data_IF_466655945556
#
_entry.id   IF_466655945556
#
_cell.length_a   1.000
_cell.length_b   1.000
_cell.length_c   1.000
_cell.angle_alpha   90.00
_cell.angle_beta   90.00
_cell.angle_gamma   90.00
#
_symmetry.space_group_name_H-M   'P 1'
#
loop_
_entity.id
_entity.type
_entity.pdbx_description
1 polymer ?
#
# COMPACT_ATOMS: atom_id res chain seq x y z
N UNK A 1 -54.11 79.79 -11.92
CA UNK A 1 -54.10 79.26 -10.95
C UNK A 1 -53.85 77.59 -11.48
N UNK A 2 -52.98 77.45 -10.39
CA UNK A 2 -52.28 75.92 -10.33
C UNK A 2 -52.26 75.43 -9.33
N UNK A 3 -52.56 74.48 -9.24
CA UNK A 3 -52.47 73.48 -7.70
C UNK A 3 -50.96 73.03 -7.45
N UNK A 4 -50.05 72.69 -6.13
CA UNK A 4 -49.30 72.24 -5.96
C UNK A 4 -49.23 70.50 -5.94
N UNK A 5 -48.30 69.72 -6.61
CA UNK A 5 -48.45 68.06 -6.96
C UNK A 5 -47.46 67.66 -5.59
N UNK A 6 -48.25 66.91 -4.41
CA UNK A 6 -47.09 66.18 -3.38
C UNK A 6 -46.54 65.25 -3.75
N UNK A 7 -45.28 65.30 -3.50
CA UNK A 7 -44.50 64.23 -3.73
C UNK A 7 -44.61 62.71 -2.76
N UNK A 8 -44.56 61.89 -3.31
CA UNK A 8 -44.98 60.45 -2.74
C UNK A 8 -43.74 59.97 -2.40
N UNK A 9 -43.39 59.93 -1.08
CA UNK A 9 -42.22 59.57 -0.35
C UNK A 9 -42.41 58.18 -0.16
N UNK A 10 -42.20 57.07 -0.93
CA UNK A 10 -41.77 55.42 -0.84
C UNK A 10 -41.31 55.24 0.24
N UNK A 11 -41.76 54.06 1.13
CA UNK A 11 -41.46 54.13 2.48
C UNK A 11 -40.39 52.63 1.91
N UNK A 12 -39.11 52.45 2.52
CA UNK A 12 -38.08 51.78 2.59
C UNK A 12 -39.06 50.27 3.34
N UNK A 13 -38.89 49.22 2.23
CA UNK A 13 -39.73 48.12 2.96
C UNK A 13 -38.20 47.14 2.98
N UNK A 14 -37.19 46.81 4.23
CA UNK A 14 -36.23 45.97 4.62
C UNK A 14 -36.90 44.83 4.59
N UNK A 15 -36.93 43.86 3.80
CA UNK A 15 -37.32 42.19 3.69
C UNK A 15 -36.06 41.61 4.06
N UNK A 16 -35.86 40.94 4.85
CA UNK A 16 -34.90 40.17 5.72
C UNK A 16 -35.84 38.75 5.24
N UNK A 17 -35.15 38.23 4.35
CA UNK A 17 -34.55 36.53 4.87
C UNK A 17 -33.95 36.05 3.07
N UNK A 18 -32.92 36.36 3.32
CA UNK A 18 -31.95 36.10 2.41
C UNK A 18 -31.77 34.29 2.90
N UNK A 19 -32.11 33.54 2.83
CA UNK A 19 -31.92 31.83 3.05
C UNK A 19 -30.57 31.85 2.17
N UNK A 20 -29.58 32.26 2.67
CA UNK A 20 -28.03 31.59 2.24
C UNK A 20 -27.60 30.14 2.25
N UNK A 21 -29.02 29.25 2.03
CA UNK A 21 -28.55 28.19 1.75
C UNK A 21 -27.37 27.67 0.90
N UNK A 22 -25.38 28.23 1.64
CA UNK A 22 -24.82 28.07 0.67
C UNK A 22 -24.23 26.35 1.31
N UNK A 23 -24.84 25.14 0.51
CA UNK A 23 -24.76 23.96 0.76
C UNK A 23 -23.03 24.04 1.37
N UNK A 24 -22.99 23.76 2.33
CA UNK A 24 -21.10 23.30 3.16
C UNK A 24 -20.07 22.40 1.79
N UNK A 25 -18.93 23.22 1.97
CA UNK A 25 -18.24 22.73 0.90
C UNK A 25 -17.73 21.26 1.13
N UNK A 26 -17.34 20.19 0.39
CA UNK A 26 -16.49 18.92 1.00
C UNK A 26 -15.46 19.38 2.07
N UNK A 27 -14.97 20.60 1.34
CA UNK A 27 -13.68 20.21 2.22
C UNK A 27 -14.27 21.08 3.90
N UNK A 28 -15.05 21.36 4.40
CA UNK A 28 -15.57 22.56 5.41
C UNK A 28 -16.38 20.97 5.85
N UNK A 29 -16.57 20.24 5.33
CA UNK A 29 -17.57 18.82 6.08
C UNK A 29 -16.48 17.94 6.42
N UNK A 30 -15.40 17.60 5.44
CA UNK A 30 -13.87 16.70 6.09
C UNK A 30 -13.38 16.92 6.78
N UNK A 31 -13.24 18.37 7.10
CA UNK A 31 -12.32 18.96 8.22
C UNK A 31 -13.07 18.87 9.77
N UNK A 32 -14.51 18.99 9.45
CA UNK A 32 -15.42 18.50 11.04
C UNK A 32 -15.54 17.21 11.34
N UNK A 33 -15.62 16.60 10.20
CA UNK A 33 -15.63 15.38 10.20
C UNK A 33 -13.94 14.40 10.99
N UNK A 34 -13.43 15.10 10.36
CA UNK A 34 -11.82 15.04 11.48
C UNK A 34 -11.66 14.90 12.69
N UNK A 35 -12.42 16.20 13.53
CA UNK A 35 -12.48 16.41 14.72
C UNK A 35 -13.50 15.52 15.51
N UNK A 36 -14.13 14.42 14.92
CA UNK A 36 -15.07 13.75 15.84
C UNK A 36 -13.76 12.35 15.85
N UNK A 37 -14.25 11.70 17.39
CA UNK A 37 -13.63 10.14 17.44
C UNK A 37 -14.31 9.31 16.81
N UNK A 38 -14.03 7.66 16.82
CA UNK A 38 -14.51 7.24 16.10
C UNK A 38 -15.69 6.67 16.25
N UNK A 39 -15.99 6.90 17.64
CA UNK A 39 -17.65 6.72 18.08
C UNK A 39 -18.31 7.37 17.72
N UNK A 40 -17.84 8.44 17.61
CA UNK A 40 -19.10 9.72 17.02
C UNK A 40 -19.15 9.36 15.87
N UNK A 41 -18.35 9.30 15.00
CA UNK A 41 -18.28 8.90 13.45
C UNK A 41 -19.72 7.67 13.37
N UNK A 42 -19.26 6.26 14.06
CA UNK A 42 -20.20 5.41 14.27
C UNK A 42 -21.44 5.38 14.36
N UNK A 43 -21.46 6.42 15.12
CA UNK A 43 -23.21 6.40 15.92
C UNK A 43 -24.03 7.60 14.73
N UNK A 44 -23.07 8.26 13.90
CA UNK A 44 -23.84 9.34 12.89
C UNK A 44 -24.07 8.38 11.68
N UNK A 45 -23.20 7.42 11.49
CA UNK A 45 -22.78 7.05 10.02
C UNK A 45 -24.33 5.47 10.67
N UNK A 46 -24.81 5.04 12.01
CA UNK A 46 -25.73 4.16 12.08
C UNK A 46 -26.94 4.83 12.22
N UNK A 47 -26.79 6.33 12.31
CA UNK A 47 -28.19 7.01 12.34
C UNK A 47 -28.42 7.32 11.15
N UNK A 48 -27.72 7.62 10.26
CA UNK A 48 -27.91 8.20 8.74
C UNK A 48 -28.57 6.94 8.14
N UNK A 49 -27.48 5.46 8.01
CA UNK A 49 -27.90 4.66 7.41
C UNK A 49 -29.44 4.01 7.70
N UNK A 50 -29.91 4.28 9.24
CA UNK A 50 -31.14 4.19 9.58
C UNK A 50 -32.82 4.93 8.90
N UNK A 51 -32.11 6.48 8.72
CA UNK A 51 -33.04 7.27 8.22
C UNK A 51 -33.01 7.12 6.48
N UNK A 52 -31.75 7.10 6.26
CA UNK A 52 -31.59 6.84 4.41
C UNK A 52 -31.19 5.58 3.87
N UNK A 53 -31.77 4.67 3.20
CA UNK A 53 -31.61 3.33 2.66
C UNK A 53 -29.99 3.40 1.53
N UNK A 54 -29.77 4.53 0.99
CA UNK A 54 -28.79 4.81 0.07
C UNK A 54 -27.46 4.86 0.74
N UNK A 55 -27.33 5.71 1.74
CA UNK A 55 -26.58 5.07 2.85
C UNK A 55 -26.42 4.00 3.72
N UNK A 56 -26.95 3.32 4.02
CA UNK A 56 -27.12 1.72 4.03
C UNK A 56 -26.49 1.04 2.95
N UNK A 57 -26.69 1.29 1.69
CA UNK A 57 -26.15 0.57 0.72
C UNK A 57 -25.00 0.88 0.46
N UNK A 58 -24.37 2.20 0.43
CA UNK A 58 -23.10 2.91 0.58
C UNK A 58 -22.35 2.21 1.51
N UNK A 59 -22.85 1.80 2.82
CA UNK A 59 -22.06 1.51 3.79
C UNK A 59 -21.53 -0.47 3.44
N UNK A 60 -23.24 -1.02 2.89
CA UNK A 60 -22.55 -2.29 2.70
C UNK A 60 -21.82 -2.50 1.59
N UNK A 61 -21.91 -1.40 0.55
CA UNK A 61 -20.99 -1.50 -0.60
C UNK A 61 -19.17 -1.57 -0.23
N UNK A 62 -19.69 -0.47 0.77
CA UNK A 62 -17.90 0.07 1.57
C UNK A 62 -17.24 -1.01 2.39
N UNK A 63 -18.25 -2.20 3.47
CA UNK A 63 -17.76 -2.95 3.47
C UNK A 63 -17.64 -4.57 3.35
N UNK A 64 -18.34 -4.70 1.69
CA UNK A 64 -17.82 -6.06 0.99
C UNK A 64 -17.41 -5.40 -0.27
N UNK A 65 -16.55 -4.33 -0.37
CA UNK A 65 -15.36 -4.00 -1.07
C UNK A 65 -14.43 -4.11 -0.47
N UNK A 66 -14.25 -4.03 0.81
CA UNK A 66 -12.99 -4.14 1.91
C UNK A 66 -12.69 -5.77 1.96
N UNK A 67 -13.72 -6.07 2.48
CA UNK A 67 -13.77 -8.16 2.42
C UNK A 67 -13.28 -8.47 1.38
N UNK A 68 -13.89 -8.56 0.07
CA UNK A 68 -13.15 -8.57 -1.29
C UNK A 68 -11.90 -8.56 -1.40
N UNK A 69 -11.06 -7.10 -1.18
CA UNK A 69 -10.37 -7.11 -1.09
C UNK A 69 -9.40 -7.86 -0.30
N UNK A 70 -9.75 -7.52 0.84
CA UNK A 70 -8.98 -8.92 2.00
C UNK A 70 -8.78 -10.03 1.38
N UNK A 71 -9.95 -10.62 0.87
CA UNK A 71 -9.74 -12.10 -0.17
C UNK A 71 -8.86 -12.45 -0.99
N UNK A 72 -8.99 -11.26 -1.71
CA UNK A 72 -7.98 -11.61 -2.98
C UNK A 72 -6.88 -11.11 -2.37
N UNK A 73 -6.19 -9.97 -1.75
CA UNK A 73 -5.26 -10.01 -0.65
C UNK A 73 -4.67 -11.07 -0.73
N UNK A 74 -4.83 -12.10 0.07
CA UNK A 74 -4.87 -13.10 0.44
C UNK A 74 -4.64 -14.50 -0.60
N UNK A 75 -5.50 -14.39 -1.55
CA UNK A 75 -5.01 -15.12 -2.70
C UNK A 75 -3.70 -14.66 -3.65
N UNK A 76 -3.95 -13.44 -3.06
CA UNK A 76 -2.12 -12.68 -4.06
C UNK A 76 -0.62 -13.27 -3.39
N UNK A 77 -1.11 -12.93 -1.76
CA UNK A 77 -0.20 -13.43 -1.18
C UNK A 77 0.47 -14.86 -1.18
N UNK A 78 -0.58 -15.54 -1.22
CA UNK A 78 -0.33 -17.55 -1.62
C UNK A 78 0.55 -17.70 -3.05
N UNK A 79 -0.18 -16.91 -4.19
CA UNK A 79 0.28 -17.05 -5.19
C UNK A 79 1.83 -16.80 -5.40
N UNK A 80 2.07 -15.80 -5.06
CA UNK A 80 3.31 -15.10 -4.42
C UNK A 80 4.28 -15.80 -3.75
N UNK A 81 3.81 -16.43 -2.71
CA UNK A 81 4.67 -17.17 -2.08
C UNK A 81 5.27 -18.47 -2.79
N UNK A 82 4.14 -19.19 -3.25
CA UNK A 82 4.02 -20.54 -4.09
C UNK A 82 5.01 -20.17 -5.47
N UNK A 83 5.22 -19.08 -5.98
CA UNK A 83 6.42 -18.35 -6.83
C UNK A 83 7.30 -18.45 -6.60
N UNK A 84 7.24 -18.14 -5.54
CA UNK A 84 8.76 -17.87 -4.29
C UNK A 84 9.36 -19.32 -4.28
N UNK A 85 8.34 -20.13 -3.66
CA UNK A 85 9.21 -21.29 -3.43
C UNK A 85 8.92 -21.92 -4.80
N UNK A 86 8.77 -21.98 -5.86
CA UNK A 86 8.98 -23.34 -6.95
C UNK A 86 10.47 -22.26 -7.56
N UNK A 87 10.27 -20.78 -7.59
CA UNK A 87 11.96 -20.52 -7.99
C UNK A 87 12.87 -20.97 -7.48
N UNK A 88 12.96 -21.15 -6.09
CA UNK A 88 13.95 -21.52 -5.10
C UNK A 88 14.21 -23.46 -5.30
N UNK A 89 12.97 -24.27 -5.66
CA UNK A 89 13.07 -25.60 -6.41
C UNK A 89 13.72 -25.69 -7.90
N UNK A 90 13.49 -24.64 -8.27
CA UNK A 90 14.43 -24.63 -9.54
C UNK A 90 15.43 -24.58 -9.73
N UNK A 91 16.01 -23.93 -9.06
CA UNK A 91 17.61 -23.21 -8.85
C UNK A 91 18.62 -24.36 -7.99
N UNK A 92 18.01 -25.24 -8.06
CA UNK A 92 19.11 -26.63 -7.03
C UNK A 92 20.08 -26.51 -7.06
N UNK A 93 21.47 -27.24 -6.50
CA UNK A 93 22.41 -27.16 -6.86
C UNK A 93 23.06 -27.72 -8.14
N UNK A 94 22.36 -28.81 -8.41
CA UNK A 94 22.32 -29.40 -10.23
C UNK A 94 22.51 -28.69 -11.50
N UNK A 95 21.88 -27.34 -10.97
CA UNK A 95 21.47 -26.61 -12.62
C UNK A 95 22.83 -25.61 -12.75
N UNK A 96 22.65 -24.96 -13.85
CA UNK A 96 23.85 -23.88 -14.26
C UNK A 96 23.92 -22.91 -13.40
N UNK A 97 24.94 -22.21 -13.11
CA UNK A 97 25.33 -21.11 -12.34
C UNK A 97 24.37 -19.66 -12.72
N UNK A 98 24.31 -19.86 -14.24
CA UNK A 98 23.23 -18.52 -14.31
C UNK A 98 21.57 -18.98 -14.02
N UNK A 99 21.25 -20.07 -13.86
CA UNK A 99 19.97 -20.30 -13.44
C UNK A 99 20.03 -19.76 -12.17
N UNK A 100 20.83 -20.13 -10.99
CA UNK A 100 20.79 -19.38 -9.76
C UNK A 100 20.86 -18.29 -9.15
N UNK A 101 21.91 -17.48 -10.07
CA UNK A 101 21.79 -16.11 -10.73
C UNK A 101 20.76 -15.40 -10.63
N UNK A 102 19.77 -15.37 -11.86
CA UNK A 102 18.66 -15.49 -12.17
C UNK A 102 17.62 -15.68 -11.58
N UNK A 103 17.49 -16.70 -10.72
CA UNK A 103 16.59 -16.96 -9.65
C UNK A 103 16.82 -16.21 -8.09
N UNK A 104 18.29 -15.80 -7.80
CA UNK A 104 18.17 -14.52 -7.09
C UNK A 104 17.92 -13.22 -7.10
N UNK A 105 18.12 -12.77 -8.23
CA UNK A 105 17.79 -11.49 -9.30
C UNK A 105 16.61 -11.51 -9.19
N UNK A 106 15.71 -12.58 -9.21
CA UNK A 106 14.47 -12.30 -9.86
C UNK A 106 13.56 -12.35 -7.84
N UNK A 107 13.95 -12.72 -7.19
CA UNK A 107 13.76 -13.11 -5.99
C UNK A 107 13.60 -11.71 -5.61
N UNK A 108 15.13 -11.45 -5.40
CA UNK A 108 15.31 -9.20 -5.23
C UNK A 108 14.57 -8.37 -5.71
N UNK A 109 14.03 -8.62 -7.12
CA UNK A 109 13.04 -7.90 -7.43
C UNK A 109 11.59 -8.32 -7.01
N UNK A 110 11.13 -9.70 -6.87
CA UNK A 110 9.82 -9.56 -6.35
C UNK A 110 9.86 -8.96 -4.98
N UNK A 111 11.22 -9.41 -4.43
CA UNK A 111 10.68 -8.53 -2.81
C UNK A 111 11.00 -6.84 -3.14
N UNK A 112 10.97 -6.33 -3.94
CA UNK A 112 11.04 -4.62 -4.25
C UNK A 112 10.21 -4.88 -4.51
N UNK A 113 9.34 -5.60 -4.84
CA UNK A 113 7.86 -4.74 -5.85
C UNK A 113 6.58 -4.71 -4.76
N UNK A 114 6.74 -6.04 -3.69
CA UNK A 114 6.25 -6.28 -2.53
C UNK A 114 6.22 -4.79 -1.37
N UNK A 115 8.15 -4.36 -1.69
CA UNK A 115 8.03 -3.30 -0.54
C UNK A 115 7.88 -2.06 -1.18
N UNK A 116 7.09 -1.59 -2.57
CA UNK A 116 6.97 -0.68 -2.96
C UNK A 116 5.35 -0.52 -3.20
N UNK A 117 5.01 -2.03 -2.54
CA UNK A 117 2.89 -1.93 -2.82
C UNK A 117 2.80 -0.83 -1.63
N UNK A 118 2.37 -0.02 -1.61
CA UNK A 118 2.19 0.85 -0.56
C UNK A 118 0.33 2.05 -0.91
N UNK A 119 0.50 2.05 -2.40
CA UNK A 119 -0.37 2.58 -3.20
C UNK A 119 -1.65 2.83 -3.40
N UNK A 120 -2.40 1.37 -2.61
CA UNK A 120 -3.56 0.82 -2.72
C UNK A 120 -4.00 -0.08 -1.62
N UNK A 121 -4.90 -0.21 -1.29
CA UNK A 121 -5.36 -1.13 -0.01
C UNK A 121 -5.10 -2.31 -0.67
N UNK A 122 -5.12 -3.18 -1.26
CA UNK A 122 -4.76 -4.52 -1.83
C UNK A 122 -3.07 -4.92 -1.96
N UNK A 123 -2.03 -4.00 -2.67
CA UNK A 123 -0.92 -3.72 -2.31
C UNK A 123 -0.35 -3.47 -0.70
N UNK A 124 -1.30 -2.76 0.03
CA UNK A 124 -1.00 -2.75 1.51
C UNK A 124 -1.11 -3.92 1.94
N UNK A 125 -2.39 -4.61 2.07
CA UNK A 125 -2.30 -5.77 2.02
C UNK A 125 -1.18 -6.83 1.83
N UNK A 126 -1.08 -7.07 0.89
CA UNK A 126 -0.01 -7.40 0.47
C UNK A 126 1.34 -7.45 0.91
N UNK A 127 1.62 -5.92 1.38
CA UNK A 127 2.59 -5.65 1.55
C UNK A 127 2.95 -5.72 3.32
N UNK A 128 1.52 -6.15 3.99
CA UNK A 128 1.96 -6.44 5.56
C UNK A 128 1.72 -7.44 5.98
N UNK A 129 1.25 -8.59 4.92
CA UNK A 129 1.38 -9.80 4.63
C UNK A 129 3.03 -10.22 5.44
N UNK A 130 3.73 -9.84 4.34
CA UNK A 130 5.42 -10.06 4.08
C UNK A 130 5.89 -9.01 5.62
N UNK A 131 5.50 -8.51 6.50
CA UNK A 131 6.21 -8.14 7.81
C UNK A 131 6.61 -9.55 8.72
N UNK A 132 5.66 -10.46 8.86
CA UNK A 132 5.97 -12.20 9.29
C UNK A 132 6.05 -12.82 8.54
N UNK A 133 6.05 -13.05 7.36
CA UNK A 133 6.50 -14.25 5.97
C UNK A 133 7.74 -13.83 6.02
N UNK A 134 8.45 -14.93 6.21
CA UNK A 134 9.90 -15.50 5.70
C UNK A 134 10.00 -16.20 4.07
N UNK A 135 8.98 -16.43 3.88
CA UNK A 135 9.03 -17.77 2.45
C UNK A 135 9.97 -16.58 1.28
N UNK A 136 10.02 -15.17 1.35
CA UNK A 136 11.05 -14.60 0.08
C UNK A 136 12.43 -14.71 1.21
N UNK A 137 13.07 -14.65 2.04
CA UNK A 137 14.16 -14.89 2.62
C UNK A 137 14.57 -15.88 2.50
N UNK A 138 14.01 -17.28 3.03
CA UNK A 138 14.20 -18.71 3.27
C UNK A 138 14.10 -18.55 1.89
N UNK A 139 13.93 -18.54 1.03
CA UNK A 139 13.98 -18.44 -0.74
C UNK A 139 15.48 -18.57 -1.68
N UNK A 140 15.27 -16.90 -0.91
CA UNK A 140 16.65 -17.01 -1.56
C UNK A 140 18.39 -17.41 -0.31
N UNK A 141 17.80 -17.35 0.72
CA UNK A 141 18.84 -18.51 1.74
C UNK A 141 19.51 -19.79 0.98
N UNK A 142 18.20 -20.73 0.29
CA UNK A 142 18.10 -21.44 -0.19
C UNK A 142 18.89 -21.70 -1.47
N UNK A 143 18.82 -20.73 -2.31
CA UNK A 143 19.84 -20.71 -3.79
C UNK A 143 21.12 -20.06 -3.28
N UNK A 144 21.32 -19.29 -2.88
CA UNK A 144 22.52 -19.14 -1.86
C UNK A 144 23.22 -20.23 -1.42
N UNK A 145 22.56 -20.99 -0.79
CA UNK A 145 23.29 -22.86 -0.21
C UNK A 145 23.20 -23.50 -1.46
N UNK A 146 22.92 -23.22 -2.50
CA UNK A 146 23.11 -23.97 -3.67
C UNK A 146 24.22 -23.30 -4.19
N UNK A 147 24.60 -22.40 -4.32
CA UNK A 147 25.94 -21.65 -5.29
C UNK A 147 26.59 -21.83 -4.44
N UNK A 148 28.31 -22.76 -5.45
CA UNK A 148 29.21 -22.05 -5.08
C UNK A 148 30.09 -21.27 -4.27
N UNK A 149 31.05 -21.41 -3.65
CA UNK A 149 31.95 -20.17 -3.54
C UNK A 149 32.34 -19.09 -4.62
N UNK A 150 32.45 -19.53 -5.35
CA UNK A 150 33.54 -18.83 -7.04
C UNK A 150 31.75 -18.14 -7.50
N UNK A 151 30.69 -18.48 -7.61
CA UNK A 151 29.18 -17.75 -7.34
C UNK A 151 29.03 -16.91 -6.35
N UNK A 152 28.68 -17.18 -5.52
CA UNK A 152 28.46 -16.39 -3.93
C UNK A 152 30.19 -15.07 -4.68
N UNK A 153 31.39 -15.16 -4.58
CA UNK A 153 32.11 -14.58 -5.18
C UNK A 153 31.79 -13.20 -5.81
N UNK A 154 31.83 -13.91 -6.98
CA UNK A 154 30.79 -13.27 -8.62
C UNK A 154 30.27 -12.13 -7.97
N UNK A 155 28.85 -12.64 -7.23
CA UNK A 155 27.93 -11.57 -6.77
C UNK A 155 28.43 -10.42 -6.17
N UNK A 156 29.13 -10.98 -5.30
CA UNK A 156 29.82 -9.76 -4.04
C UNK A 156 30.92 -8.86 -4.77
N UNK A 157 31.45 -9.36 -5.80
CA UNK A 157 33.10 -8.59 -6.15
C UNK A 157 32.09 -7.37 -7.31
N UNK A 158 30.66 -8.40 -7.86
CA UNK A 158 30.41 -7.22 -9.55
C UNK A 158 29.84 -5.70 -8.79
N UNK A 159 30.81 -5.04 -8.42
CA UNK A 159 30.41 -3.68 -8.13
C UNK A 159 30.46 -2.74 -9.45
N UNK A 160 30.11 -3.26 -10.61
CA UNK A 160 30.75 -2.98 -12.32
C UNK A 160 29.52 -2.16 -12.24
N UNK A 161 28.40 -1.84 -11.86
CA UNK A 161 27.21 -1.16 -12.19
C UNK A 161 25.93 -0.76 -10.96
N UNK A 162 25.77 0.06 -10.77
CA UNK A 162 24.67 0.63 -9.94
C UNK A 162 23.79 -0.59 -10.04
N UNK A 163 23.39 -1.54 -11.35
CA UNK A 163 22.41 -2.46 -11.60
C UNK A 163 23.06 -3.62 -11.34
N UNK A 164 24.32 -4.16 -10.38
CA UNK A 164 24.13 -5.47 -10.36
C UNK A 164 24.09 -6.02 -9.07
N UNK A 165 24.09 -6.92 -8.70
CA UNK A 165 23.16 -7.82 -8.33
C UNK A 165 23.49 -7.44 -6.91
N UNK A 166 24.60 -6.69 -6.52
CA UNK A 166 25.02 -7.32 -4.67
C UNK A 166 24.74 -5.47 -4.22
N UNK A 167 24.67 -4.85 -5.34
CA UNK A 167 24.27 -2.98 -4.57
C UNK A 167 22.66 -3.60 -4.64
N UNK A 168 21.93 -4.03 -5.58
CA UNK A 168 20.44 -4.03 -5.50
C UNK A 168 19.72 -4.82 -4.34
N UNK A 169 20.80 -5.86 -4.08
CA UNK A 169 20.45 -6.62 -2.72
C UNK A 169 20.52 -5.59 -1.29
N UNK A 170 21.30 -4.89 -1.03
CA UNK A 170 21.78 -4.10 -0.22
C UNK A 170 20.40 -2.92 -0.26
N UNK A 171 19.91 -2.42 -1.30
CA UNK A 171 18.94 -1.88 -1.71
C UNK A 171 17.92 -2.38 -0.92
N UNK A 172 17.31 -3.40 -1.15
CA UNK A 172 16.30 -3.93 -0.84
C UNK A 172 16.29 -4.01 0.86
N UNK A 173 17.41 -4.65 1.19
CA UNK A 173 17.31 -4.51 2.57
C UNK A 173 17.36 -3.12 3.45
N UNK A 174 17.93 -1.94 2.88
CA UNK A 174 17.52 -0.48 3.44
C UNK A 174 15.81 -0.10 3.19
N UNK A 175 15.43 -0.78 1.91
CA UNK A 175 13.98 -0.90 2.06
C UNK A 175 13.56 -1.58 2.60
N UNK A 176 13.80 -2.85 2.95
CA UNK A 176 12.88 -4.31 3.99
C UNK A 176 13.30 -3.30 5.08
N UNK A 177 14.05 -2.82 6.14
CA UNK A 177 13.90 -2.18 6.90
C UNK A 177 13.07 -0.93 7.21
N UNK A 178 13.05 0.13 6.43
CA UNK A 178 12.40 1.33 6.51
C UNK A 178 10.69 0.98 6.56
N UNK A 179 10.48 -0.05 5.46
CA UNK A 179 9.00 -0.95 5.26
C UNK A 179 8.46 -1.77 6.75
N UNK A 180 9.38 -2.34 7.21
CA UNK A 180 9.58 -3.43 8.33
C UNK A 180 8.83 -4.83 7.98
N UNK A 181 9.26 -5.00 6.58
CA UNK A 181 9.34 -6.33 5.56
C UNK A 181 10.25 -7.19 5.53
N UNK A 182 10.11 -8.78 4.99
CA UNK A 182 10.75 -9.51 4.51
C UNK A 182 11.90 -9.70 5.90
N UNK A 183 11.68 -10.62 6.87
CA UNK A 183 12.67 -10.17 8.12
C UNK A 183 13.46 -11.66 7.68
N UNK A 184 14.72 -10.90 8.11
CA UNK A 184 15.98 -11.67 8.40
C UNK A 184 17.04 -11.39 6.86
N UNK A 185 16.68 -10.81 6.31
CA UNK A 185 17.06 -10.19 4.77
C UNK A 185 18.54 -9.85 5.13
N UNK A 186 18.89 -9.60 6.23
CA UNK A 186 20.64 -9.24 6.54
C UNK A 186 21.15 -10.63 6.79
N UNK A 187 20.31 -12.24 6.64
CA UNK A 187 21.14 -13.40 6.91
C UNK A 187 21.55 -13.08 5.63
N UNK A 188 20.63 -13.09 4.11
CA UNK A 188 20.83 -13.14 3.30
C UNK A 188 22.61 -12.28 2.69
N UNK A 189 22.57 -11.59 3.25
CA UNK A 189 23.56 -10.73 3.13
C UNK A 189 24.88 -11.03 3.45
N UNK A 190 24.93 -11.69 5.27
CA UNK A 190 25.82 -12.84 5.58
C UNK A 190 25.95 -13.54 4.85
N UNK A 191 25.12 -14.44 4.10
CA UNK A 191 26.14 -15.56 3.15
C UNK A 191 26.44 -14.96 1.98
N UNK A 192 26.33 -14.00 1.79
CA UNK A 192 26.86 -13.47 0.33
C UNK A 192 28.26 -12.96 0.80
N UNK A 193 28.35 -11.99 2.07
CA UNK A 193 29.73 -11.43 2.88
C UNK A 193 29.43 -11.73 4.31
N UNK A 194 30.22 -12.98 4.70
CA UNK A 194 30.42 -13.04 6.20
C UNK A 194 31.74 -12.37 6.67
N UNK A 195 31.27 -11.27 7.50
CA UNK A 195 31.75 -10.37 8.50
C UNK A 195 33.00 -11.07 9.48
#
# INVERSE_FOLDING_TARGET
MAKPQSVKRARSNTIGDAHNTTTPSWEEISQRVQTLDEQSIANILVYAAQIHPDIMNMVDHAIHRSSKQYEIAGDVVEEVVDTIESIAEECGPSVNPQTRFNGLSVLRKIGKTIALSTNDTLGREVQESFQSDSSLVDAMIKIINSMTADEVRAIREDNSSPTALWPKLQELEKLAETECIHPGLEEVLDLLYPI
#
